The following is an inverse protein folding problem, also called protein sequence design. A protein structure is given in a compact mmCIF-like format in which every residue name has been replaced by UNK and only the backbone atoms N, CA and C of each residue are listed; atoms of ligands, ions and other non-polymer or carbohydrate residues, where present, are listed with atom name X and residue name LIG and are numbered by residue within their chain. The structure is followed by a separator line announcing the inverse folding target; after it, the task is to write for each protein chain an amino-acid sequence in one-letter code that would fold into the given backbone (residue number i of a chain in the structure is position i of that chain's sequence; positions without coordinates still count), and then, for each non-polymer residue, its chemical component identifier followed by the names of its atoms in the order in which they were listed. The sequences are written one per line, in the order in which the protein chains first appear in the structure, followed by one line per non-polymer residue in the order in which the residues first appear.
data_IF_397057929064
#
_entry.id   IF_397057929064
#
_cell.length_a   1.000
_cell.length_b   1.000
_cell.length_c   1.000
_cell.angle_alpha   90.00
_cell.angle_beta   90.00
_cell.angle_gamma   90.00
#
_symmetry.space_group_name_H-M   'P 1'
#
loop_
_entity.id
_entity.type
_entity.pdbx_description
1 polymer ?
#
# COMPACT_ATOMS: atom_id res chain seq x y z
N UNK A 1 -5.54 -15.99 -6.97
CA UNK A 1 -6.33 -15.15 -5.49
C UNK A 1 -7.55 -16.06 -5.36
N UNK A 2 -7.87 -16.75 -4.37
CA UNK A 2 -9.20 -17.33 -4.64
C UNK A 2 -10.44 -16.05 -3.66
N UNK A 3 -11.16 -15.42 -4.54
CA UNK A 3 -12.86 -14.97 -4.33
C UNK A 3 -13.25 -15.72 -2.94
N UNK A 4 -12.43 -14.95 -2.14
CA UNK A 4 -13.55 -15.40 -0.79
C UNK A 4 -15.15 -15.23 -0.71
N UNK A 5 -15.63 -15.47 -1.37
CA UNK A 5 -17.68 -15.07 -1.07
C UNK A 5 -17.55 -15.32 0.44
N UNK A 6 -17.28 -14.17 1.26
CA UNK A 6 -17.59 -13.61 2.47
C UNK A 6 -19.19 -13.02 2.47
N UNK A 7 -20.20 -13.58 2.79
CA UNK A 7 -21.63 -12.73 3.48
C UNK A 7 -21.44 -12.66 4.19
N UNK A 8 -21.21 -11.56 5.19
CA UNK A 8 -21.21 -10.72 6.25
C UNK A 8 -22.31 -10.37 6.59
N UNK A 9 -23.12 -10.60 7.85
CA UNK A 9 -24.26 -10.45 8.40
C UNK A 9 -23.61 -9.00 9.60
N UNK A 10 -24.82 -8.33 9.78
CA UNK A 10 -24.75 -7.26 11.24
C UNK A 10 -24.68 -7.73 12.08
N UNK A 11 -24.23 -8.99 12.26
CA UNK A 11 -24.15 -9.50 13.88
C UNK A 11 -22.48 -10.13 13.78
N UNK A 12 -21.97 -10.68 12.90
CA UNK A 12 -20.70 -10.56 12.17
C UNK A 12 -19.89 -9.49 11.99
N UNK A 13 -20.34 -8.41 11.70
CA UNK A 13 -19.91 -7.11 11.61
C UNK A 13 -19.24 -6.51 12.84
N UNK A 14 -20.15 -6.62 13.99
CA UNK A 14 -20.36 -6.10 15.50
C UNK A 14 -19.27 -7.02 16.04
N UNK A 15 -19.05 -8.09 15.42
CA UNK A 15 -18.29 -9.59 16.50
C UNK A 15 -16.57 -8.76 16.11
N UNK A 16 -16.71 -8.73 14.26
CA UNK A 16 -15.21 -8.40 14.21
C UNK A 16 -14.80 -6.97 14.64
N UNK A 17 -15.69 -6.18 14.72
CA UNK A 17 -15.31 -5.10 14.93
C UNK A 17 -14.76 -4.69 17.07
N UNK A 18 -15.30 -5.43 17.49
CA UNK A 18 -15.08 -5.76 19.08
C UNK A 18 -13.48 -6.80 19.00
N UNK A 19 -13.62 -7.06 18.01
CA UNK A 19 -12.46 -8.32 18.07
C UNK A 19 -10.96 -7.12 17.76
N UNK A 20 -11.18 -6.39 16.75
CA UNK A 20 -10.13 -5.61 16.25
C UNK A 20 -9.63 -4.48 17.66
N UNK A 21 -10.65 -3.89 17.92
CA UNK A 21 -10.97 -3.40 19.24
C UNK A 21 -10.26 -3.47 20.44
N UNK A 22 -10.50 -4.62 20.86
CA UNK A 22 -9.61 -5.76 21.80
C UNK A 22 -8.40 -5.59 21.11
N UNK A 23 -7.56 -5.95 20.21
CA UNK A 23 -6.69 -6.57 19.78
C UNK A 23 -6.17 -5.65 19.69
N UNK A 24 -6.26 -4.33 19.35
CA UNK A 24 -5.72 -2.88 19.66
C UNK A 24 -5.56 -2.16 21.45
N UNK A 25 -6.08 -3.18 21.95
CA UNK A 25 -6.37 -2.44 23.61
C UNK A 25 -7.00 -1.52 23.17
N UNK A 26 -7.92 -1.16 22.57
CA UNK A 26 -8.55 -0.09 22.30
C UNK A 26 -8.18 1.39 22.06
N UNK A 27 -6.75 1.26 21.73
CA UNK A 27 -6.11 2.52 20.60
C UNK A 27 -6.18 2.57 19.94
N UNK A 28 -7.02 3.54 19.43
CA UNK A 28 -7.20 3.65 17.53
C UNK A 28 -6.10 4.31 17.43
N UNK A 29 -5.62 5.74 18.05
CA UNK A 29 -4.69 6.76 17.91
C UNK A 29 -3.34 6.57 17.37
N UNK A 30 -3.17 5.20 16.86
CA UNK A 30 -1.67 4.62 16.33
C UNK A 30 -1.65 5.70 15.18
N UNK A 31 -0.37 6.75 14.81
CA UNK A 31 -0.12 7.05 13.77
C UNK A 31 0.36 6.14 12.15
N UNK A 32 -0.14 6.78 11.31
CA UNK A 32 0.03 5.92 9.69
C UNK A 32 0.97 6.44 9.11
N UNK A 33 1.43 6.58 8.32
CA UNK A 33 2.62 6.86 7.46
C UNK A 33 2.03 8.07 6.76
N UNK A 34 0.29 8.30 6.69
CA UNK A 34 -0.39 9.67 6.21
C UNK A 34 -0.40 10.39 7.06
N UNK A 35 -0.26 10.16 8.28
CA UNK A 35 -0.23 11.66 9.15
C UNK A 35 1.36 12.46 9.17
N UNK A 36 2.34 11.67 8.69
CA UNK A 36 3.20 12.39 8.46
C UNK A 36 3.54 13.20 7.34
N UNK A 37 3.07 12.83 6.11
CA UNK A 37 2.72 12.99 4.86
C UNK A 37 2.87 15.06 4.28
N UNK A 38 1.54 15.42 5.28
CA UNK A 38 1.46 16.71 5.11
C UNK A 38 2.94 17.43 5.52
N UNK A 39 3.25 17.09 6.67
CA UNK A 39 4.83 17.58 7.03
C UNK A 39 5.26 17.75 6.92
N UNK A 40 5.55 16.63 5.98
CA UNK A 40 7.38 16.52 5.23
C UNK A 40 7.21 17.17 4.01
N UNK A 41 5.77 16.91 2.97
CA UNK A 41 5.25 17.89 2.02
C UNK A 41 6.32 19.02 2.00
N UNK A 42 5.91 19.92 3.54
CA UNK A 42 6.08 21.52 3.66
C UNK A 42 7.67 21.57 3.19
N UNK A 43 8.48 21.19 3.74
CA UNK A 43 9.70 20.54 2.99
C UNK A 43 10.37 20.26 2.37
N UNK A 44 9.75 19.40 1.17
CA UNK A 44 10.11 18.24 0.15
C UNK A 44 10.61 19.39 -1.25
N UNK A 45 10.38 20.31 -1.43
CA UNK A 45 10.60 21.06 -2.11
C UNK A 45 11.18 22.71 -2.24
N UNK A 46 12.61 23.01 -2.70
CA UNK A 46 13.15 24.09 -2.39
C UNK A 46 13.16 24.69 -3.78
N UNK A 47 13.25 26.47 -3.54
CA UNK A 47 13.81 27.09 -4.80
C UNK A 47 15.24 26.78 -5.46
N UNK A 48 15.99 26.18 -4.28
CA UNK A 48 17.13 25.79 -4.97
C UNK A 48 17.14 23.93 -5.33
N UNK A 49 16.30 23.76 -5.17
CA UNK A 49 16.13 22.29 -6.00
C UNK A 49 16.39 22.34 -7.68
N UNK A 50 16.71 21.04 -8.51
CA UNK A 50 17.09 21.52 -9.44
C UNK A 50 16.15 20.17 -10.01
N UNK A 51 15.74 20.48 -11.39
CA UNK A 51 15.01 19.56 -12.23
C UNK A 51 15.85 18.44 -13.21
N UNK A 52 16.20 18.09 -13.21
CA UNK A 52 17.53 17.01 -14.40
C UNK A 52 18.27 18.17 -14.25
N UNK A 53 18.64 18.70 -13.67
CA UNK A 53 19.92 19.04 -13.11
C UNK A 53 20.21 20.80 -13.62
N UNK A 54 19.00 20.97 -14.23
CA UNK A 54 18.37 22.86 -14.19
C UNK A 54 17.56 23.42 -13.07
N UNK A 55 17.35 25.04 -13.15
CA UNK A 55 16.88 25.09 -12.24
C UNK A 55 15.23 24.82 -12.21
N UNK A 56 14.70 24.57 -11.23
CA UNK A 56 12.88 24.58 -11.25
C UNK A 56 12.39 25.72 -11.99
N UNK A 57 11.34 25.43 -13.43
CA UNK A 57 10.18 26.35 -14.12
C UNK A 57 9.66 26.67 -13.27
N UNK A 58 9.14 26.14 -12.52
CA UNK A 58 8.20 26.59 -11.52
C UNK A 58 7.99 25.94 -9.69
N UNK A 59 8.13 26.75 -8.99
CA UNK A 59 8.01 26.05 -7.41
C UNK A 59 6.71 25.45 -7.43
N UNK A 60 5.86 26.09 -7.87
CA UNK A 60 4.21 25.53 -7.23
C UNK A 60 3.64 24.78 -7.58
N UNK A 61 4.10 24.16 -9.35
CA UNK A 61 3.81 23.05 -10.05
C UNK A 61 4.28 21.76 -9.51
N UNK A 62 5.68 22.01 -9.44
CA UNK A 62 6.70 21.27 -8.94
C UNK A 62 6.23 20.55 -7.83
N UNK A 63 5.70 21.58 -6.69
CA UNK A 63 5.02 21.46 -5.43
C UNK A 63 3.62 20.41 -5.94
N UNK A 64 2.67 20.44 -6.43
CA UNK A 64 1.61 20.26 -7.19
C UNK A 64 1.89 18.47 -7.29
N UNK A 65 2.82 18.43 -8.51
CA UNK A 65 3.19 16.79 -8.67
C UNK A 65 4.09 16.09 -7.44
N UNK A 66 4.89 16.96 -6.70
CA UNK A 66 5.53 16.24 -5.58
C UNK A 66 4.34 15.75 -4.54
N UNK A 67 3.26 16.24 -4.11
CA UNK A 67 2.42 15.86 -3.46
C UNK A 67 1.51 14.58 -4.37
N UNK A 68 0.84 15.00 -5.51
CA UNK A 68 0.42 14.36 -5.98
C UNK A 68 1.35 12.37 -5.98
N UNK A 69 2.41 12.39 -6.52
CA UNK A 69 3.52 11.65 -5.97
C UNK A 69 3.31 10.70 -4.87
N UNK A 70 3.56 11.78 -3.81
CA UNK A 70 3.65 11.25 -2.73
C UNK A 70 2.86 10.28 -2.28
N UNK A 71 1.20 11.14 -2.28
CA UNK A 71 0.31 10.62 -2.43
C UNK A 71 0.38 8.50 -3.18
N UNK A 72 0.62 8.81 -4.48
CA UNK A 72 0.34 7.70 -5.08
C UNK A 72 1.85 6.12 -4.68
N UNK A 73 2.71 6.85 -3.41
CA UNK A 73 3.73 6.07 -2.88
C UNK A 73 2.95 5.85 -1.49
N UNK A 74 1.93 6.51 -1.35
CA UNK A 74 1.40 6.25 -0.12
C UNK A 74 0.69 5.00 -0.28
N UNK A 75 -0.21 5.26 -1.80
CA UNK A 75 -1.15 3.98 -1.80
C UNK A 75 -0.20 2.59 -2.21
N UNK A 76 0.86 2.94 -2.59
CA UNK A 76 1.77 2.22 -3.07
C UNK A 76 2.19 0.92 -1.73
N UNK A 77 2.62 1.64 -0.84
CA UNK A 77 2.62 1.58 0.68
C UNK A 77 1.81 0.80 0.88
N UNK A 78 0.15 0.71 0.85
CA UNK A 78 -0.78 -0.04 1.34
C UNK A 78 -1.06 -1.76 0.41
N UNK A 79 -0.52 -1.55 -0.38
CA UNK A 79 -0.72 -2.92 -0.69
C UNK A 79 0.60 -4.07 -0.63
N UNK A 80 1.69 -3.68 -0.44
CA UNK A 80 2.37 -4.62 -0.06
C UNK A 80 2.86 -4.50 1.57
N UNK A 81 2.51 -6.02 2.27
CA UNK A 81 2.85 -6.13 3.31
C UNK A 81 4.47 -6.10 4.20
N UNK A 82 4.87 -5.73 3.05
CA UNK A 82 6.83 -5.86 3.09
C UNK A 82 6.71 -3.94 3.87
N UNK A 83 5.95 -3.31 3.95
CA UNK A 83 6.15 -2.00 4.20
C UNK A 83 5.54 -1.95 6.02
N UNK A 84 4.95 -3.15 6.48
CA UNK A 84 4.49 -3.39 7.87
C UNK A 84 5.63 -3.01 8.67
N UNK A 85 7.51 -3.71 7.93
CA UNK A 85 8.67 -3.34 8.62
C UNK A 85 9.26 -2.64 9.05
N UNK A 86 8.37 -1.56 8.03
CA UNK A 86 9.12 -0.12 9.13
C UNK A 86 8.06 0.93 9.44
N UNK A 87 8.16 1.66 10.05
CA UNK A 87 7.99 2.51 11.13
C UNK A 87 7.05 3.62 10.21
N UNK A 88 5.99 4.19 10.52
CA UNK A 88 4.92 4.51 9.69
C UNK A 88 5.55 6.26 8.83
N UNK A 89 6.76 6.80 10.03
CA UNK A 89 7.32 8.50 9.77
C UNK A 89 8.26 8.03 8.46
N UNK A 90 8.66 6.60 8.25
CA UNK A 90 10.15 6.07 7.75
C UNK A 90 9.30 5.69 6.18
N UNK A 91 8.47 5.01 6.44
CA UNK A 91 7.58 4.97 4.94
C UNK A 91 7.02 6.30 4.08
N UNK A 92 6.35 7.53 5.41
CA UNK A 92 6.40 8.51 4.45
C UNK A 92 7.53 9.18 3.86
N UNK A 93 8.31 9.42 5.14
CA UNK A 93 9.75 9.81 4.31
C UNK A 93 10.12 9.06 3.03
N UNK A 94 9.91 8.26 2.93
CA UNK A 94 10.70 7.19 1.77
C UNK A 94 9.73 7.88 0.47
N UNK A 95 8.52 7.74 0.97
CA UNK A 95 7.88 8.18 -0.30
C UNK A 95 7.92 10.10 -1.21
N UNK A 96 8.23 10.65 0.12
CA UNK A 96 8.60 11.97 -0.38
C UNK A 96 10.38 11.52 -1.40
N UNK A 97 11.19 11.19 -0.62
CA UNK A 97 12.55 10.24 -1.62
C UNK A 97 12.35 9.90 -2.78
N UNK A 98 11.42 9.11 -2.85
CA UNK A 98 11.29 8.15 -3.89
C UNK A 98 10.04 8.76 -5.20
N UNK A 99 9.32 9.99 -4.78
CA UNK A 99 8.56 11.09 -5.57
C UNK A 99 9.69 11.77 -5.82
N UNK A 100 10.57 12.21 -5.47
CA UNK A 100 12.04 13.22 -6.00
C UNK A 100 12.64 12.50 -6.56
N UNK A 101 12.54 11.40 -6.58
CA UNK A 101 13.82 10.47 -7.71
C UNK A 101 13.04 10.34 -9.36
N UNK A 102 11.76 9.56 -9.09
CA UNK A 102 10.44 9.93 -10.29
C UNK A 102 10.18 11.29 -10.37
N UNK A 103 10.57 12.15 -10.18
CA UNK A 103 10.39 13.58 -10.41
C UNK A 103 11.55 14.17 -11.39
N UNK A 104 12.77 13.13 -11.32
CA UNK A 104 14.14 13.89 -10.86
C UNK A 104 14.84 15.39 -10.68
N UNK A 105 13.76 15.77 -9.37
CA UNK A 105 14.36 16.47 -8.32
C UNK A 105 15.61 16.03 -7.79
N UNK A 106 16.29 16.84 -7.81
CA UNK A 106 17.99 16.62 -7.27
C UNK A 106 18.19 17.91 -6.79
N UNK A 107 18.97 17.31 -4.94
CA UNK A 107 19.17 16.10 -4.78
C UNK A 107 17.68 15.84 -3.89
N UNK A 108 18.10 14.35 -4.35
CA UNK A 108 16.85 13.46 -4.00
C UNK A 108 16.19 13.09 -2.61
N UNK A 109 17.62 13.25 -1.51
CA UNK A 109 17.17 13.65 -0.18
C UNK A 109 17.96 14.56 0.71
N UNK A 110 17.26 15.77 0.86
CA UNK A 110 17.92 17.29 0.91
C UNK A 110 18.34 17.27 2.96
N UNK A 111 19.37 18.02 3.14
CA UNK A 111 19.33 18.44 4.51
C UNK A 111 18.26 18.93 5.18
N UNK A 112 17.42 19.42 4.46
CA UNK A 112 16.35 20.16 5.32
C UNK A 112 15.28 18.73 5.85
N UNK A 113 14.84 17.88 4.95
CA UNK A 113 14.51 17.05 5.35
C UNK A 113 15.52 15.68 6.29
N UNK A 114 16.13 15.85 5.93
CA UNK A 114 17.35 15.11 7.24
C UNK A 114 17.12 15.67 8.18
N UNK A 115 16.74 17.15 8.31
CA UNK A 115 16.95 17.73 9.85
C UNK A 115 15.67 17.40 10.47
N UNK A 116 14.63 17.64 9.63
CA UNK A 116 13.00 17.79 9.63
C UNK A 116 12.24 16.01 10.50
N UNK A 117 13.31 15.22 9.64
CA UNK A 117 12.61 13.85 9.95
C UNK A 117 14.14 13.02 11.16
N UNK A 118 14.83 13.36 11.10
CA UNK A 118 15.96 12.59 11.39
C UNK A 118 16.80 11.17 10.90
N UNK A 119 15.83 11.02 9.46
CA UNK A 119 16.75 10.14 8.66
C UNK A 119 17.87 10.76 7.79
N UNK A 120 19.03 9.81 7.73
CA UNK A 120 19.47 9.38 6.48
C UNK A 120 19.18 9.01 5.30
N UNK A 121 19.96 9.13 4.15
CA UNK A 121 19.81 8.19 3.32
C UNK A 121 19.39 6.53 3.65
N UNK A 122 20.61 6.48 3.93
CA UNK A 122 20.67 4.75 4.03
C UNK A 122 19.87 4.37 5.50
N UNK A 123 19.40 4.84 6.09
CA UNK A 123 18.05 4.42 7.12
C UNK A 123 16.36 4.39 6.10
N UNK A 124 16.71 5.07 4.39
CA UNK A 124 15.68 5.16 3.95
C UNK A 124 15.42 3.97 2.28
N UNK A 125 17.01 4.07 2.20
CA UNK A 125 17.24 3.48 1.13
C UNK A 125 16.43 2.10 0.91
N UNK A 126 16.38 0.99 1.67
CA UNK A 126 15.51 0.01 1.19
C UNK A 126 14.05 0.22 1.25
N UNK A 127 13.49 0.94 2.36
CA UNK A 127 12.11 0.84 1.77
C UNK A 127 12.32 1.85 0.47
N UNK A 128 12.86 2.81 0.24
CA UNK A 128 12.49 3.63 -1.15
C UNK A 128 12.39 2.78 -2.79
N UNK A 129 13.77 1.66 -2.65
CA UNK A 129 13.77 0.68 -3.55
C UNK A 129 12.45 0.17 -3.79
N UNK A 130 12.07 -0.73 -2.44
CA UNK A 130 10.70 -1.12 -2.72
C UNK A 130 10.17 -0.66 -3.35
N UNK A 131 9.25 0.89 -2.95
CA UNK A 131 8.41 1.48 -3.81
C UNK A 131 8.84 1.95 -5.03
N UNK A 132 10.32 2.42 -5.35
CA UNK A 132 10.57 2.02 -6.67
C UNK A 132 10.31 0.61 -7.71
N UNK A 133 10.63 -0.06 -7.09
CA UNK A 133 10.36 -1.48 -7.79
C UNK A 133 8.63 -1.53 -7.71
N UNK A 134 8.07 -1.44 -7.01
CA UNK A 134 6.19 -1.40 -7.35
C UNK A 134 6.42 -0.51 -8.00
N UNK A 135 6.48 0.73 -8.24
CA UNK A 135 6.10 1.84 -9.12
C UNK A 135 6.81 1.24 -10.73
N UNK A 136 7.80 0.54 -11.23
CA UNK A 136 7.97 0.00 -12.02
C UNK A 136 7.24 -0.95 -12.36
N UNK A 137 6.80 -1.71 -11.65
CA UNK A 137 6.23 -2.65 -12.06
C UNK A 137 4.80 -2.40 -12.19
N UNK A 138 4.01 -1.25 -11.54
CA UNK A 138 2.76 -0.57 -12.35
C UNK A 138 2.77 -0.20 -13.72
N UNK A 139 4.13 0.58 -13.87
CA UNK A 139 4.55 1.28 -15.14
C UNK A 139 4.46 0.43 -16.52
N UNK A 140 5.16 -1.00 -15.98
CA UNK A 140 5.13 -2.60 -17.32
C UNK A 140 3.66 -3.19 -16.73
N UNK A 141 3.17 -3.22 -16.17
CA UNK A 141 2.14 -3.78 -16.26
C UNK A 141 0.64 -3.07 -17.09
N UNK A 142 1.01 -1.58 -16.76
CA UNK A 142 0.11 -0.09 -17.43
C UNK A 142 0.70 -0.48 -19.30
N UNK A 143 1.89 -0.84 -19.43
CA UNK A 143 2.24 -0.51 -21.00
C UNK A 143 2.21 -2.10 -21.52
N UNK A 144 1.69 -3.35 -21.20
CA UNK A 144 1.63 -4.52 -21.55
C UNK A 144 0.26 -4.20 -22.94
N UNK A 145 0.79 -4.50 -24.22
CA UNK A 145 0.07 -4.76 -25.30
C UNK A 145 -1.33 -5.37 -24.74
N UNK A 146 -2.61 -4.91 -25.16
CA UNK A 146 -3.90 -5.75 -24.61
C UNK A 146 -4.09 -7.21 -25.81
N UNK A 147 -3.82 -8.21 -25.27
CA UNK A 147 -3.82 -9.26 -26.30
C UNK A 147 -5.05 -9.54 -26.62
N UNK A 148 -5.86 -9.53 -27.59
CA UNK A 148 -6.89 -9.81 -28.75
C UNK A 148 -7.31 -11.48 -27.95
N UNK A 149 -8.35 -11.84 -27.43
CA UNK A 149 -8.95 -13.02 -27.59
C UNK A 149 -9.01 -13.68 -28.70
N UNK A 150 -8.66 -14.65 -28.72
CA UNK A 150 -8.50 -15.86 -30.24
C UNK A 150 -10.23 -15.92 -30.30
N UNK A 151 -10.31 -15.16 -31.64
CA UNK A 151 -11.91 -15.64 -32.54
C UNK A 151 -12.07 -17.02 -32.77
N UNK A 152 -12.51 -17.51 -32.34
CA UNK A 152 -12.88 -19.19 -32.58
C UNK A 152 -13.69 -18.93 -33.79
N UNK A 153 -13.13 -19.06 -35.03
CA UNK A 153 -13.79 -19.65 -36.40
C UNK A 153 -13.48 -20.97 -36.66
N UNK A 154 -14.76 -21.94 -36.26
CA UNK A 154 -14.61 -23.17 -37.02
C UNK A 154 -14.71 -23.04 -38.47
N UNK A 155 -13.98 -23.31 -39.58
CA UNK A 155 -14.49 -24.60 -40.35
C UNK A 155 -14.14 -24.67 -41.74
N UNK A 156 -13.66 -26.13 -42.26
CA UNK A 156 -13.13 -26.30 -43.17
C UNK A 156 -12.56 -25.93 -44.58
N UNK A 157 -12.09 -26.74 -44.82
CA UNK A 157 -11.52 -27.78 -46.14
C UNK A 157 -10.15 -28.33 -46.88
N UNK A 158 -9.50 -29.44 -46.99
CA UNK A 158 -8.99 -29.71 -47.62
C UNK A 158 -7.71 -30.44 -47.75
N UNK A 159 -7.55 -31.75 -47.32
CA UNK A 159 -5.98 -32.60 -47.79
C UNK A 159 -4.95 -32.43 -48.57
N UNK A 160 -3.93 -33.43 -48.82
CA UNK A 160 -2.98 -33.55 -47.97
C UNK A 160 -1.47 -33.61 -48.27
N UNK A 161 -0.65 -34.00 -47.55
CA UNK A 161 0.87 -34.79 -47.71
C UNK A 161 1.85 -34.32 -47.34
N UNK A 162 3.52 -34.47 -47.47
CA UNK A 162 4.08 -34.57 -46.02
C UNK A 162 5.82 -34.36 -46.23
N UNK A 163 7.17 -34.35 -45.85
CA UNK A 163 7.76 -33.97 -44.28
C UNK A 163 9.22 -33.71 -44.59
N UNK A 164 9.44 -32.48 -44.04
CA UNK A 164 11.36 -32.92 -43.68
C UNK A 164 11.98 -32.19 -42.12
N UNK A 165 12.26 -32.59 -41.72
CA UNK A 165 12.95 -32.85 -40.06
C UNK A 165 14.33 -31.32 -40.39
N UNK A 166 14.19 -31.22 -39.59
CA UNK A 166 15.75 -30.85 -38.54
C UNK A 166 15.45 -30.08 -37.24
N UNK A 167 15.77 -30.69 -36.15
CA UNK A 167 16.69 -30.13 -34.76
C UNK A 167 17.21 -28.76 -34.54
N UNK A 168 17.06 -28.39 -33.50
CA UNK A 168 17.94 -28.58 -32.56
C UNK A 168 17.71 -27.77 -31.45
N UNK A 169 18.55 -28.22 -30.00
CA UNK A 169 17.96 -28.20 -28.70
C UNK A 169 18.89 -26.33 -28.32
N UNK A 170 18.70 -25.91 -27.68
CA UNK A 170 19.56 -25.54 -26.16
C UNK A 170 19.01 -25.30 -25.07
N UNK A 171 19.23 -26.04 -23.84
CA UNK A 171 18.73 -26.35 -22.60
C UNK A 171 19.29 -24.84 -21.55
N UNK A 172 18.17 -24.18 -20.99
CA UNK A 172 18.91 -24.00 -19.23
C UNK A 172 17.84 -24.11 -18.48
N UNK A 173 18.73 -24.68 -17.17
CA UNK A 173 18.25 -25.15 -16.14
C UNK A 173 17.44 -23.90 -15.19
N UNK A 174 15.94 -24.38 -14.50
CA UNK A 174 15.98 -23.55 -13.19
C UNK A 174 16.71 -23.54 -12.19
N UNK A 175 16.59 -22.95 -11.32
CA UNK A 175 17.36 -23.06 -10.09
C UNK A 175 16.47 -22.56 -8.52
N UNK A 176 15.83 -23.24 -8.06
CA UNK A 176 14.69 -22.73 -6.91
C UNK A 176 15.83 -22.42 -6.00
N UNK A 177 15.04 -21.18 -5.29
CA UNK A 177 15.57 -21.16 -4.21
C UNK A 177 14.24 -20.63 -2.89
N UNK A 178 13.92 -21.51 -1.79
CA UNK A 178 12.79 -21.43 -0.91
C UNK A 178 13.35 -20.57 0.13
N UNK A 179 12.00 -19.76 0.29
CA UNK A 179 12.08 -18.83 1.31
C UNK A 179 11.05 -19.24 2.29
N UNK A 180 11.47 -19.23 3.45
CA UNK A 180 10.99 -19.94 4.81
C UNK A 180 9.85 -18.59 5.21
N UNK A 181 8.65 -18.58 5.90
CA UNK A 181 7.90 -17.90 6.51
C UNK A 181 8.28 -17.65 7.87
N UNK A 182 8.31 -16.61 7.94
CA UNK A 182 9.01 -16.00 9.62
C UNK A 182 7.37 -14.97 9.75
N UNK A 183 7.40 -15.71 10.88
CA UNK A 183 5.73 -15.05 11.73
C UNK A 183 6.46 -13.79 12.31
N UNK A 184 5.55 -12.48 11.52
CA UNK A 184 6.29 -11.54 12.60
C UNK A 184 5.23 -11.33 13.77
N UNK A 185 6.13 -11.58 15.17
CA UNK A 185 5.02 -10.41 16.53
C UNK A 185 5.47 -9.91 16.17
N UNK A 186 3.97 -9.45 16.26
CA UNK A 186 3.84 -7.23 16.70
C UNK A 186 4.27 -6.81 17.79
N UNK A 187 5.35 -6.12 18.04
CA UNK A 187 5.83 -5.99 19.51
C UNK A 187 5.17 -4.08 19.52
N UNK A 188 4.03 -4.59 20.43
CA UNK A 188 3.81 -2.80 20.43
C UNK A 188 4.85 -1.97 21.97
N UNK A 189 5.90 -1.26 21.04
CA UNK A 189 6.56 -0.10 21.99
C UNK A 189 5.77 0.38 23.01
N UNK A 190 5.90 0.55 24.31
CA UNK A 190 5.27 1.02 25.03
C UNK A 190 4.78 2.73 25.42
N UNK A 191 4.06 2.77 25.26
CA UNK A 191 3.74 4.74 25.26
C UNK A 191 3.12 4.87 26.54
N UNK A 192 3.58 5.67 26.90
CA UNK A 192 3.04 6.32 28.80
C UNK A 192 1.72 6.26 28.92
N UNK A 193 0.66 5.67 29.35
CA UNK A 193 -0.62 5.16 30.08
C UNK A 193 -1.25 6.62 29.74
N UNK A 194 -2.22 7.40 28.87
CA UNK A 194 -3.12 8.29 29.47
C UNK A 194 -4.56 7.47 29.88
N UNK A 195 -4.67 7.80 30.87
CA UNK A 195 -6.04 7.14 31.94
C UNK A 195 -7.29 6.65 30.93
N UNK A 196 -7.60 5.24 30.56
CA UNK A 196 -8.59 5.11 30.15
C UNK A 196 -10.47 5.24 30.96
N UNK A 197 -10.84 5.69 30.62
CA UNK A 197 -12.31 5.66 31.09
C UNK A 197 -12.93 4.92 29.95
N UNK A 198 -12.71 3.49 29.63
CA UNK A 198 -13.53 3.11 28.80
C UNK A 198 -14.92 2.15 29.69
N UNK A 199 -15.74 2.05 28.94
CA UNK A 199 -17.31 1.22 29.75
C UNK A 199 -16.71 0.03 29.80
N UNK A 200 -17.78 -1.07 30.69
CA UNK A 200 -17.15 -2.34 30.94
C UNK A 200 -18.09 -3.23 29.71
N UNK A 201 -17.06 -4.06 29.04
CA UNK A 201 -18.14 -4.68 27.89
C UNK A 201 -19.21 -5.35 27.99
N UNK A 202 -20.18 -5.45 28.93
CA UNK A 202 -21.15 -5.96 29.24
C UNK A 202 -22.50 -5.04 28.79
N UNK A 203 -22.09 -3.42 28.65
CA UNK A 203 -22.98 -2.51 28.84
C UNK A 203 -22.81 -2.55 27.29
N UNK A 204 -21.99 -3.10 26.13
CA UNK A 204 -21.79 -3.24 24.64
C UNK A 204 -22.67 -4.19 24.02
N UNK A 205 -22.73 -5.37 25.03
CA UNK A 205 -23.53 -6.01 24.21
C UNK A 205 -25.46 -5.47 24.51
N UNK A 206 -25.64 -5.30 25.53
CA UNK A 206 -26.45 -4.75 25.50
C UNK A 206 -27.68 -3.88 24.70
N UNK A 207 -26.74 -3.13 24.12
CA UNK A 207 -27.28 -2.61 22.45
C UNK A 207 -27.92 -2.88 21.70
N UNK A 208 -26.93 -4.37 21.44
CA UNK A 208 -27.13 -5.17 19.69
C UNK A 208 -28.24 -5.95 20.57
N UNK A 209 -29.19 -5.90 21.60
CA UNK A 209 -30.46 -6.82 22.21
C UNK A 209 -31.55 -5.77 22.42
N UNK A 210 -31.20 -5.03 21.77
CA UNK A 210 -32.75 -3.76 21.99
C UNK A 210 -34.06 -4.74 20.97
N UNK A 211 -34.55 -5.29 21.42
CA UNK A 211 -36.21 -5.86 20.67
C UNK A 211 -36.97 -5.23 20.66
N UNK A 212 -37.26 -4.81 18.84
CA UNK A 212 -38.31 -4.62 18.23
C UNK A 212 -39.54 -4.66 18.79
N UNK A 213 -40.00 -3.32 18.87
CA UNK A 213 -41.53 -2.90 19.33
C UNK A 213 -42.77 -3.74 18.50
N UNK A 214 -43.30 -4.20 19.18
CA UNK A 214 -44.06 -4.81 19.23
C UNK A 214 -45.37 -4.10 18.20
N UNK A 215 -46.52 -4.24 17.27
CA UNK A 215 -47.36 -3.97 17.32
C UNK A 215 -48.61 -3.01 18.23
N UNK A 216 -49.24 -2.55 17.79
CA UNK A 216 -50.11 -1.58 18.94
C UNK A 216 -51.15 -2.14 18.08
N UNK A 217 -52.37 -2.90 19.12
CA UNK A 217 -53.72 -3.59 18.61
C UNK A 217 -54.62 -1.82 19.05
N UNK A 218 -55.32 -1.43 18.22
CA UNK A 218 -56.74 -0.69 18.87
C UNK A 218 -57.50 -1.04 19.17
N UNK A 219 -57.73 -0.83 20.86
CA UNK A 219 -58.72 -0.59 21.73
C UNK A 219 -60.38 -0.61 21.50
N UNK A 220 -61.54 -0.39 21.31
CA UNK A 220 -62.68 0.35 20.72
C UNK A 220 -63.21 1.48 21.08
#
# INVERSE_FOLDING_TARGET
MCSLNLVLNKRDLIRMELLLLETFGWNLCMPTPAHFIDYYLHASVQESDLHNGWPLSSLSKTKAFMDKYTHYFLEVSLQDHAFLSFRPSQVAAACIAASRICLQISPSWTTSLHLLTGYSWDHLTQCIELMLLAHDNDVKEANKPKSTPPSGQTSLHGQPTPPSCTTSSSHRQATSSTTSAQQLLFQAGAFPHLSQHSAPLSQLHALGESQALGPVVPQD
#
